data_IF_218157615479
#
_entry.id   IF_218157615479
#
_cell.length_a   1.000
_cell.length_b   1.000
_cell.length_c   1.000
_cell.angle_alpha   90.00
_cell.angle_beta   90.00
_cell.angle_gamma   90.00
#
_symmetry.space_group_name_H-M   'P 1'
#
loop_
_entity.id
_entity.type
_entity.pdbx_description
1 polymer ?
#
# COMPACT_ATOMS: atom_id res chain seq x y z
N UNK A 1 2.27 5.00 -5.00
CA UNK A 1 1.35 4.82 -3.54
C UNK A 1 1.53 5.77 -2.99
N UNK A 2 0.73 6.63 -2.55
CA UNK A 2 1.22 7.10 -1.31
C UNK A 2 -0.25 7.27 -0.20
N UNK A 3 -0.06 8.00 1.04
CA UNK A 3 -1.25 8.05 1.77
C UNK A 3 -2.55 8.71 1.61
N UNK A 4 -3.56 7.92 1.58
CA UNK A 4 -4.88 8.62 1.20
C UNK A 4 -5.31 7.94 0.23
N UNK A 5 -4.47 7.13 -1.08
CA UNK A 5 -4.63 6.63 -1.57
C UNK A 5 -5.49 5.51 -2.06
N UNK A 6 -6.77 5.05 -2.47
CA UNK A 6 -7.61 4.27 -2.74
C UNK A 6 -6.80 3.04 -3.45
N UNK A 7 -6.95 1.80 -3.25
CA UNK A 7 -6.37 0.28 -3.61
C UNK A 7 -6.58 -0.39 -3.42
N UNK A 8 -6.60 -1.67 -4.70
CA UNK A 8 -7.39 -2.58 -4.41
C UNK A 8 -6.57 -3.97 -4.39
N UNK A 9 -6.14 -5.10 -3.92
CA UNK A 9 -5.76 -6.30 -3.63
C UNK A 9 -5.81 -7.19 -4.90
N UNK A 10 -5.25 -8.15 -5.18
CA UNK A 10 -5.60 -9.44 -5.96
C UNK A 10 -6.85 -9.92 -6.17
N UNK A 11 -7.44 -9.45 -4.58
CA UNK A 11 -9.01 -10.45 -4.75
C UNK A 11 -9.69 -9.62 -5.07
N UNK A 12 -9.98 -8.44 -4.84
CA UNK A 12 -10.51 -7.45 -5.44
C UNK A 12 -11.10 -6.77 -4.14
N UNK A 13 -10.67 -6.32 -3.08
CA UNK A 13 -10.71 -6.00 -1.90
C UNK A 13 -10.38 -4.38 -2.04
N UNK A 14 -10.74 -3.61 -1.56
CA UNK A 14 -9.74 -2.20 -1.57
C UNK A 14 -10.39 -1.23 -0.19
N UNK A 15 -9.27 -0.75 -0.04
CA UNK A 15 -8.54 0.53 1.46
C UNK A 15 -8.10 0.78 0.56
N UNK A 16 -8.18 2.10 1.55
CA UNK A 16 -7.02 3.66 1.79
C UNK A 16 -6.07 3.15 2.37
N UNK A 17 -4.77 3.53 1.62
CA UNK A 17 -3.81 3.63 2.27
C UNK A 17 -3.32 4.67 3.48
N UNK A 18 -2.95 4.02 4.27
CA UNK A 18 -2.60 4.96 5.79
C UNK A 18 -1.43 5.00 6.11
N UNK A 19 -0.44 3.99 5.88
CA UNK A 19 1.31 3.87 5.38
C UNK A 19 1.66 3.00 4.82
N UNK A 20 3.10 2.89 4.76
CA UNK A 20 3.85 2.31 4.08
C UNK A 20 5.33 2.14 4.59
N UNK A 21 5.32 0.59 4.89
CA UNK A 21 6.59 -0.08 5.66
C UNK A 21 7.28 0.17 4.98
N UNK A 22 8.53 0.51 4.84
CA UNK A 22 9.70 0.30 4.13
C UNK A 22 10.56 -0.54 4.78
N UNK A 23 11.11 -1.81 4.27
CA UNK A 23 12.62 -2.59 5.11
C UNK A 23 13.94 -1.70 5.22
N UNK A 24 14.40 -1.84 6.30
CA UNK A 24 15.99 -1.80 6.39
C UNK A 24 16.07 -0.07 5.52
N UNK A 25 17.11 0.49 5.47
CA UNK A 25 17.33 2.01 5.20
C UNK A 25 16.80 2.14 4.26
N UNK A 26 16.09 1.26 2.99
CA UNK A 26 15.43 2.35 2.33
C UNK A 26 14.23 3.52 2.54
N UNK A 27 14.11 4.50 2.24
CA UNK A 27 13.67 5.69 2.44
C UNK A 27 12.24 5.86 1.39
N UNK A 28 12.48 5.06 0.63
CA UNK A 28 11.23 4.65 -0.51
C UNK A 28 11.41 3.63 -1.47
N UNK A 29 9.80 3.62 -2.09
CA UNK A 29 10.23 2.19 -3.08
C UNK A 29 11.09 2.64 -4.31
N UNK A 30 11.46 3.88 -4.62
CA UNK A 30 11.46 4.24 -6.14
C UNK A 30 13.21 3.88 -5.76
N UNK A 31 13.71 3.80 -4.53
CA UNK A 31 15.03 3.65 -4.55
C UNK A 31 15.33 2.17 -4.07
N UNK A 32 14.10 1.45 -3.24
CA UNK A 32 14.26 -0.05 -3.69
C UNK A 32 13.26 -0.27 -3.91
N UNK A 33 13.77 -0.43 -5.51
CA UNK A 33 12.51 -0.99 -6.37
C UNK A 33 12.53 -2.59 -6.17
N UNK A 34 13.26 -3.48 -6.56
CA UNK A 34 13.23 -4.75 -5.61
C UNK A 34 12.60 -5.41 -4.63
N UNK A 35 12.26 -4.46 -3.56
CA UNK A 35 11.70 -4.76 -2.19
C UNK A 35 10.24 -4.50 -2.67
N UNK A 36 9.44 -5.17 -1.25
CA UNK A 36 8.12 -5.63 -1.74
C UNK A 36 7.90 -5.03 -0.07
N UNK A 37 7.53 -3.71 -0.14
CA UNK A 37 7.13 -3.14 1.37
C UNK A 37 5.13 -3.53 1.74
N UNK A 38 5.36 -3.74 2.92
CA UNK A 38 3.96 -4.20 3.69
C UNK A 38 3.03 -3.00 3.34
N UNK A 39 1.85 -2.61 2.98
CA UNK A 39 0.90 -1.43 3.19
C UNK A 39 0.18 -1.57 4.05
N UNK A 40 0.46 -0.58 4.84
CA UNK A 40 -1.60 -0.47 6.04
C UNK A 40 -2.78 0.63 5.11
N UNK A 41 -4.05 -0.35 5.03
CA UNK A 41 -4.82 -0.11 4.71
C UNK A 41 -6.08 -0.14 5.65
N UNK A 42 -6.94 0.68 5.30
CA UNK A 42 -8.28 0.40 5.95
C UNK A 42 -9.00 0.44 5.10
N UNK A 43 -10.00 -0.53 5.64
CA UNK A 43 -11.00 -1.06 5.00
C UNK A 43 -12.46 -1.31 5.84
N UNK A 44 -13.22 -1.79 5.11
CA UNK A 44 -14.62 -1.51 5.66
C UNK A 44 -14.45 -2.73 7.12
N UNK A 45 -13.61 -3.77 6.42
CA UNK A 45 -13.60 -4.47 7.78
C UNK A 45 -12.13 -4.45 8.60
N UNK A 46 -12.10 -3.09 8.46
CA UNK A 46 -11.05 -2.72 9.71
C UNK A 46 -9.52 -2.87 9.23
N UNK A 47 -8.48 -2.62 9.88
CA UNK A 47 -7.10 -1.98 9.27
C UNK A 47 -6.56 -3.92 8.83
N UNK A 48 -5.64 -3.82 8.07
CA UNK A 48 -4.85 -4.45 6.98
C UNK A 48 -3.45 -3.96 7.03
N UNK A 49 -2.94 -5.38 6.36
CA UNK A 49 -1.60 -5.38 5.90
C UNK A 49 -1.38 -6.14 4.95
N UNK A 50 -1.01 -5.40 3.49
CA UNK A 50 -1.19 -5.89 2.32
C UNK A 50 0.50 -5.50 1.70
N UNK A 51 0.76 -6.58 0.84
CA UNK A 51 1.69 -6.16 -0.15
C UNK A 51 2.08 -5.56 -1.14
N UNK A 52 2.78 -4.59 -1.05
CA UNK A 52 2.59 -3.58 -2.05
C UNK A 52 2.23 -3.67 -3.46
N UNK A 53 3.38 -5.30 -3.71
CA UNK A 53 3.21 -5.26 -5.12
C UNK A 53 2.10 -5.91 -5.71
N UNK A 54 1.10 -6.56 -4.79
CA UNK A 54 -0.22 -6.91 -5.01
C UNK A 54 -1.48 -5.94 -5.27
N UNK A 55 -0.95 -4.50 -5.46
CA UNK A 55 -1.59 -3.41 -4.80
C UNK A 55 -1.94 -2.91 -6.24
N UNK A 56 -3.19 -2.39 -6.68
CA UNK A 56 -3.69 -1.09 -7.65
C UNK A 56 -4.11 -0.01 -7.25
N UNK A 57 -3.21 1.09 -7.38
CA UNK A 57 -3.90 2.06 -7.03
C UNK A 57 -5.36 2.56 -7.93
N UNK A 58 -6.41 2.78 -7.47
CA UNK A 58 -7.64 2.94 -8.68
C UNK A 58 -7.80 4.26 -8.32
N UNK A 59 -7.57 5.01 -7.51
CA UNK A 59 -7.97 6.80 -6.87
C UNK A 59 -6.49 7.14 -6.42
N UNK A 60 -6.36 8.05 -6.78
CA UNK A 60 -5.60 8.98 -5.73
C UNK A 60 -5.86 9.94 -5.18
N UNK A 61 -5.97 9.70 -3.62
CA UNK A 61 -6.91 10.47 -2.76
C UNK A 61 -5.64 11.30 -2.19
N UNK A 62 -5.23 12.61 -2.35
CA UNK A 62 -4.73 14.29 -1.70
C UNK A 62 -3.17 14.38 -2.11
#
# INVERSE_FOLDING_TARGET
MKIGDLVRNGQGHTGVVTGIGYAGDCPSYEKCPFLNPDVHVVTTGGKRLWSYKALVVISEGG
#
